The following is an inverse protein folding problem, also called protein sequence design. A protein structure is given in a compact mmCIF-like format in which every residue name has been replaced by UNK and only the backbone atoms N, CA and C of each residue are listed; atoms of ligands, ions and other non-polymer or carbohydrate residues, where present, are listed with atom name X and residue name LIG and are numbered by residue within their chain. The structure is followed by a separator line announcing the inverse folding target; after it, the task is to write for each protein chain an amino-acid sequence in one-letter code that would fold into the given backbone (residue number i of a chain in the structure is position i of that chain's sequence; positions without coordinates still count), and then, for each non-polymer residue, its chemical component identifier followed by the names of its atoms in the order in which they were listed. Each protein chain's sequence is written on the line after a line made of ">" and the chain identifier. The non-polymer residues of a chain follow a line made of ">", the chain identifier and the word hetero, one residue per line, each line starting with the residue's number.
data_IF_461741111776
#
_entry.id   IF_461741111776
#
_cell.length_a   1.000
_cell.length_b   1.000
_cell.length_c   1.000
_cell.angle_alpha   90.00
_cell.angle_beta   90.00
_cell.angle_gamma   90.00
#
_symmetry.space_group_name_H-M   'P 1'
#
loop_
_entity.id
_entity.type
_entity.pdbx_description
1 polymer ?
#
# COMPACT_ATOMS: atom_id res chain seq x y z
N UNK A 1 -38.61 2.07 -7.33
CA UNK A 1 -37.94 0.68 -6.65
C UNK A 1 -36.13 1.36 -6.29
N UNK A 2 -36.07 2.27 -6.15
CA UNK A 2 -34.63 2.73 -5.61
C UNK A 2 -33.86 2.25 -4.71
N UNK A 3 -34.29 1.53 -3.65
CA UNK A 3 -34.11 0.64 -2.40
C UNK A 3 -33.82 -0.65 -3.14
N UNK A 4 -34.77 -1.24 -3.83
CA UNK A 4 -34.45 -2.32 -4.47
C UNK A 4 -33.53 -2.77 -5.53
N UNK A 5 -33.13 -1.65 -6.51
CA UNK A 5 -32.28 -1.47 -7.50
C UNK A 5 -30.60 -0.96 -6.58
N UNK A 6 -31.06 -0.09 -5.42
CA UNK A 6 -29.99 -0.43 -4.67
C UNK A 6 -29.01 -1.20 -4.20
N UNK A 7 -29.91 -2.22 -3.55
CA UNK A 7 -29.37 -3.76 -2.67
C UNK A 7 -29.24 -4.19 -3.86
N UNK A 8 -29.76 -4.36 -4.95
CA UNK A 8 -28.95 -5.63 -6.12
C UNK A 8 -27.84 -5.24 -6.82
N UNK A 9 -27.44 -3.47 -6.59
CA UNK A 9 -26.25 -3.36 -7.00
C UNK A 9 -24.85 -3.62 -6.22
N UNK A 10 -25.55 -3.14 -4.71
CA UNK A 10 -24.79 -3.93 -3.47
C UNK A 10 -24.55 -5.50 -3.34
N UNK A 11 -25.24 -6.28 -3.78
CA UNK A 11 -24.79 -7.15 -3.87
C UNK A 11 -24.16 -8.05 -5.09
N UNK A 12 -24.57 -7.41 -6.63
CA UNK A 12 -23.70 -7.52 -7.53
C UNK A 12 -22.36 -7.38 -7.20
N UNK A 13 -21.91 -6.19 -6.93
CA UNK A 13 -20.50 -5.47 -6.31
C UNK A 13 -19.70 -6.49 -5.46
N UNK A 14 -20.50 -7.14 -4.01
CA UNK A 14 -19.96 -8.10 -3.59
C UNK A 14 -19.58 -9.40 -3.90
N UNK A 15 -20.88 -9.89 -5.02
CA UNK A 15 -20.43 -11.23 -5.88
C UNK A 15 -19.29 -11.26 -7.17
N UNK A 16 -19.09 -9.79 -7.15
CA UNK A 16 -17.81 -9.66 -8.08
C UNK A 16 -16.34 -9.37 -7.10
N UNK A 17 -16.55 -8.70 -6.20
CA UNK A 17 -15.53 -8.64 -5.04
C UNK A 17 -15.06 -10.49 -4.66
N UNK A 18 -16.34 -10.58 -4.08
CA UNK A 18 -15.79 -12.44 -3.61
C UNK A 18 -15.41 -12.89 -5.02
N UNK A 19 -15.64 -13.23 -6.43
CA UNK A 19 -15.26 -13.77 -7.23
C UNK A 19 -13.66 -13.54 -7.56
N UNK A 20 -13.52 -11.80 -7.21
CA UNK A 20 -11.86 -11.49 -7.84
C UNK A 20 -11.00 -11.95 -6.22
N UNK A 21 -11.68 -11.93 -5.23
CA UNK A 21 -10.71 -12.57 -3.95
C UNK A 21 -10.29 -13.62 -4.17
N UNK A 22 -11.17 -14.51 -4.60
CA UNK A 22 -10.98 -15.75 -4.63
C UNK A 22 -10.29 -16.47 -6.34
N UNK A 23 -9.98 -15.68 -7.04
CA UNK A 23 -9.24 -16.17 -8.32
C UNK A 23 -7.98 -15.66 -7.69
N UNK A 24 -7.69 -14.11 -7.08
CA UNK A 24 -6.35 -14.10 -6.76
C UNK A 24 -5.66 -14.81 -5.44
N UNK A 25 -6.36 -15.75 -4.98
CA UNK A 25 -5.82 -16.19 -4.13
C UNK A 25 -5.54 -17.82 -4.17
N UNK A 26 -6.50 -17.83 -5.53
CA UNK A 26 -5.84 -19.28 -6.28
C UNK A 26 -4.86 -19.53 -7.18
N UNK A 27 -4.20 -18.79 -7.54
CA UNK A 27 -2.68 -18.51 -7.90
C UNK A 27 -1.66 -19.01 -7.29
N UNK A 28 -1.33 -18.42 -6.14
CA UNK A 28 -0.43 -18.40 -5.51
C UNK A 28 -0.49 -19.96 -4.12
N UNK A 29 -1.84 -19.96 -4.04
CA UNK A 29 -1.94 -21.45 -4.19
C UNK A 29 -1.46 -22.43 -4.55
N UNK A 30 -1.86 -22.45 -6.03
CA UNK A 30 -1.31 -23.42 -6.79
C UNK A 30 -0.03 -23.41 -6.81
N UNK A 31 0.47 -22.43 -7.20
CA UNK A 31 1.86 -22.65 -6.56
C UNK A 31 2.73 -23.47 -5.81
N UNK A 32 2.11 -22.81 -4.33
CA UNK A 32 2.37 -23.82 -3.58
C UNK A 32 2.19 -25.34 -3.55
N UNK A 33 1.33 -25.76 -4.22
CA UNK A 33 0.44 -27.40 -4.72
C UNK A 33 1.74 -27.79 -5.27
N UNK A 34 1.66 -26.72 -6.23
CA UNK A 34 2.73 -27.13 -7.19
C UNK A 34 4.11 -27.59 -6.87
N UNK A 35 4.80 -26.36 -5.88
CA UNK A 35 6.43 -26.79 -5.01
C UNK A 35 6.31 -28.25 -4.37
N UNK A 36 5.30 -28.13 -3.88
CA UNK A 36 4.93 -29.06 -2.67
C UNK A 36 4.81 -30.63 -3.57
N UNK A 37 4.37 -30.77 -4.70
CA UNK A 37 4.19 -31.88 -5.22
C UNK A 37 5.20 -32.27 -6.00
N UNK A 38 5.94 -31.54 -6.71
CA UNK A 38 7.50 -31.42 -7.36
C UNK A 38 8.72 -31.55 -6.16
N UNK A 39 8.66 -31.79 -5.01
CA UNK A 39 9.26 -31.80 -3.82
C UNK A 39 10.17 -30.35 -3.95
N UNK A 40 10.24 -29.85 -4.26
CA UNK A 40 11.36 -28.48 -4.29
C UNK A 40 11.86 -28.39 -3.31
N UNK A 41 12.92 -27.92 -3.16
CA UNK A 41 14.22 -28.06 -1.92
C UNK A 41 13.80 -26.77 -1.37
N UNK A 42 13.24 -25.96 -2.02
CA UNK A 42 13.01 -24.38 -1.29
C UNK A 42 11.62 -24.27 -0.89
N UNK A 43 10.99 -25.57 -1.01
CA UNK A 43 9.26 -25.33 -0.43
C UNK A 43 8.91 -24.43 0.49
N UNK A 44 9.84 -24.41 1.54
CA UNK A 44 9.72 -23.37 2.75
C UNK A 44 9.63 -21.85 2.58
N UNK A 45 10.68 -21.60 1.93
CA UNK A 45 10.55 -20.20 1.22
C UNK A 45 9.36 -19.61 0.20
N UNK A 46 8.92 -20.58 -0.78
CA UNK A 46 8.12 -20.72 -1.53
C UNK A 46 6.35 -20.14 -1.00
N UNK A 47 6.54 -21.20 -0.01
CA UNK A 47 4.92 -20.82 0.84
C UNK A 47 5.04 -19.72 1.64
N UNK A 48 6.25 -19.47 2.62
CA UNK A 48 6.46 -18.24 2.99
C UNK A 48 6.19 -16.79 1.45
N UNK A 49 6.33 -16.95 0.75
CA UNK A 49 6.56 -16.05 0.18
C UNK A 49 5.11 -15.65 -0.36
N UNK A 50 4.17 -16.82 -0.94
CA UNK A 50 3.07 -16.83 -0.83
C UNK A 50 2.08 -16.14 -0.01
N UNK A 51 2.54 -17.07 1.05
CA UNK A 51 1.17 -16.56 2.05
C UNK A 51 1.38 -14.95 2.57
N UNK A 52 2.58 -14.55 2.28
CA UNK A 52 2.73 -13.23 2.17
C UNK A 52 2.06 -12.72 1.28
N UNK A 53 1.71 -12.69 -0.08
CA UNK A 53 0.75 -12.85 -1.15
C UNK A 53 -0.34 -12.54 -1.09
N UNK A 54 -0.67 -13.99 -0.65
CA UNK A 54 -2.05 -14.37 0.18
C UNK A 54 -3.20 -13.22 1.11
N UNK A 55 -2.06 -12.94 1.59
CA UNK A 55 -2.30 -11.98 2.82
C UNK A 55 -2.54 -10.69 2.51
N UNK A 56 -1.28 -10.25 1.32
CA UNK A 56 -1.69 -8.57 0.97
C UNK A 56 -3.10 -8.53 0.19
N UNK A 57 -3.07 -9.65 -0.30
CA UNK A 57 -4.48 -9.68 -1.45
C UNK A 57 -5.83 -9.78 -0.42
N UNK A 58 -5.44 -10.71 0.52
CA UNK A 58 -6.92 -10.14 1.86
C UNK A 58 -6.91 -8.93 2.28
N UNK A 59 -6.04 -8.28 2.71
CA UNK A 59 -5.87 -7.24 3.12
C UNK A 59 -6.47 -5.75 2.56
N UNK A 60 -6.28 -6.00 1.27
CA UNK A 60 -6.54 -4.97 0.12
C UNK A 60 -7.78 -4.94 -0.11
N UNK A 61 -8.14 -6.83 -0.07
CA UNK A 61 -10.27 -7.06 -0.37
C UNK A 61 -10.80 -6.37 1.00
N UNK A 62 -10.33 -6.61 1.88
CA UNK A 62 -10.88 -6.26 3.23
C UNK A 62 -10.94 -4.95 3.64
N UNK A 63 -9.78 -3.75 3.19
CA UNK A 63 -9.97 -2.39 3.15
C UNK A 63 -10.78 -2.25 2.51
N UNK A 64 -10.41 -2.59 1.32
CA UNK A 64 -12.13 -1.75 -0.05
C UNK A 64 -13.59 -2.07 0.50
N UNK A 65 -13.85 -3.85 1.26
CA UNK A 65 -15.15 -4.22 1.74
C UNK A 65 -15.50 -2.71 2.41
N UNK A 66 -14.61 -2.51 3.80
CA UNK A 66 -14.78 -1.69 4.61
C UNK A 66 -14.97 0.00 4.44
N UNK A 67 -14.04 0.21 3.53
CA UNK A 67 -14.62 1.72 2.85
C UNK A 67 -15.68 1.87 1.92
N UNK A 68 -15.89 0.64 1.27
CA UNK A 68 -17.08 0.66 0.82
C UNK A 68 -18.34 0.79 1.08
N UNK A 69 -18.75 -0.07 2.59
CA UNK A 69 -19.54 -0.09 3.73
C UNK A 69 -19.77 1.34 4.55
N UNK A 70 -18.73 1.93 4.17
CA UNK A 70 -18.29 3.28 5.33
C UNK A 70 -18.22 4.58 4.45
N UNK A 71 -18.76 4.75 3.76
CA UNK A 71 -19.15 5.72 2.62
C UNK A 71 -19.97 6.67 3.46
N UNK A 72 -20.63 6.67 4.58
CA UNK A 72 -21.35 7.34 5.30
C UNK A 72 -20.32 7.74 6.82
N UNK A 73 -19.45 7.07 7.42
CA UNK A 73 -18.90 7.15 8.23
C UNK A 73 -18.14 8.42 8.57
N UNK A 74 -18.65 9.93 9.24
CA UNK A 74 -17.80 10.79 9.24
C UNK A 74 -16.92 10.50 10.23
N UNK A 75 -16.40 9.58 10.77
CA UNK A 75 -15.81 9.43 12.43
C UNK A 75 -14.84 8.50 11.93
N UNK A 76 -13.71 8.31 11.00
CA UNK A 76 -12.95 7.57 11.02
C UNK A 76 -11.66 8.53 10.74
N UNK A 77 -10.76 8.56 11.50
CA UNK A 77 -9.42 9.76 12.08
C UNK A 77 -8.23 9.26 12.62
N UNK A 78 -7.53 9.31 11.82
CA UNK A 78 -5.98 8.73 12.61
C UNK A 78 -5.06 9.59 12.56
N UNK A 79 -4.53 9.94 13.99
CA UNK A 79 -2.98 10.20 14.05
C UNK A 79 -1.92 9.90 13.50
N UNK A 80 -1.37 10.87 12.35
CA UNK A 80 -0.54 10.32 11.19
C UNK A 80 1.04 10.03 12.00
N UNK A 81 1.38 10.73 13.34
CA UNK A 81 2.68 10.68 13.66
C UNK A 81 3.24 9.31 14.28
N UNK A 82 2.09 9.05 15.08
CA UNK A 82 2.03 7.39 15.81
C UNK A 82 2.29 6.25 14.63
N UNK A 83 1.77 6.60 13.41
CA UNK A 83 1.54 5.45 12.61
C UNK A 83 3.07 5.84 11.72
N UNK A 84 3.52 6.45 11.50
CA UNK A 84 4.55 6.69 10.70
C UNK A 84 5.97 5.87 11.64
N UNK A 85 5.89 6.80 12.73
CA UNK A 85 7.19 6.30 13.92
C UNK A 85 6.97 4.03 14.17
N UNK A 86 5.24 3.81 13.81
CA UNK A 86 5.33 2.75 14.01
C UNK A 86 5.65 1.43 13.03
N UNK A 87 5.75 2.24 11.89
CA UNK A 87 5.89 1.55 10.71
C UNK A 87 7.39 1.80 10.17
N UNK A 88 8.08 3.37 10.77
CA UNK A 88 9.74 3.06 10.65
C UNK A 88 10.13 2.02 11.39
N UNK A 89 9.64 2.06 12.71
CA UNK A 89 9.96 0.91 14.27
C UNK A 89 9.83 -0.59 13.33
N UNK A 90 8.82 -1.13 12.83
CA UNK A 90 9.08 -2.32 11.67
C UNK A 90 9.43 -2.18 11.06
N UNK A 91 10.19 -1.24 9.58
CA UNK A 91 10.65 -1.78 8.90
C UNK A 91 12.23 -1.36 9.03
N UNK A 92 12.75 -0.64 9.69
CA UNK A 92 13.89 -0.41 10.51
C UNK A 92 14.56 -2.13 11.10
N UNK A 93 13.60 -2.73 11.79
CA UNK A 93 13.78 -4.26 12.02
C UNK A 93 14.00 -5.13 10.73
N UNK A 94 13.24 -4.77 10.24
CA UNK A 94 13.06 -6.25 8.35
C UNK A 94 14.42 -5.92 7.37
N UNK A 95 14.80 -4.49 7.65
CA UNK A 95 16.10 -3.63 6.53
C UNK A 95 16.88 -2.91 7.39
N UNK A 96 17.68 -3.64 8.15
CA UNK A 96 18.56 -3.23 9.67
C UNK A 96 19.90 -2.43 8.56
N UNK A 97 19.99 -2.32 7.72
CA UNK A 97 21.27 -1.87 6.59
C UNK A 97 20.34 -0.47 6.04
N UNK A 98 19.49 0.00 6.31
CA UNK A 98 18.34 1.07 5.55
C UNK A 98 18.40 2.23 7.07
N UNK A 99 18.78 2.95 6.29
CA UNK A 99 18.90 4.55 7.41
C UNK A 99 17.07 5.02 6.95
N UNK A 100 16.01 5.47 8.14
CA UNK A 100 15.07 5.75 8.04
C UNK A 100 14.94 7.13 8.85
N UNK A 101 14.80 8.15 8.10
CA UNK A 101 14.78 9.46 8.91
C UNK A 101 12.96 9.78 9.23
N UNK A 102 12.81 10.59 9.85
CA UNK A 102 11.61 10.48 10.21
C UNK A 102 11.31 12.44 10.56
N UNK A 103 10.25 13.40 9.78
CA UNK A 103 10.33 14.81 10.19
C UNK A 103 8.66 14.93 10.01
N UNK A 104 8.55 16.26 10.42
CA UNK A 104 7.64 17.35 10.11
C UNK A 104 6.62 17.41 11.13
N UNK A 105 5.05 17.69 11.13
CA UNK A 105 4.20 17.79 11.62
C UNK A 105 3.73 16.91 12.67
N UNK A 106 3.99 17.00 13.71
CA UNK A 106 3.17 15.85 14.77
C UNK A 106 2.00 15.47 15.43
N UNK A 107 1.05 16.37 15.22
CA UNK A 107 -0.30 16.83 15.37
C UNK A 107 -1.22 16.58 14.14
N UNK A 108 -0.76 15.78 13.21
CA UNK A 108 -1.68 15.80 12.12
C UNK A 108 -2.61 15.05 12.80
N UNK A 109 -3.85 14.47 12.16
CA UNK A 109 -5.02 13.88 11.78
C UNK A 109 -5.37 13.63 10.45
N UNK A 110 -5.39 12.48 9.72
CA UNK A 110 -6.37 12.19 8.36
C UNK A 110 -7.63 11.73 8.35
N UNK A 111 -8.32 12.09 7.72
CA UNK A 111 -9.76 11.23 7.38
C UNK A 111 -9.26 10.11 6.62
N UNK A 112 -8.78 8.66 7.84
CA UNK A 112 -8.51 7.37 7.40
C UNK A 112 -8.56 6.56 8.56
N UNK A 113 -8.82 5.47 8.79
CA UNK A 113 -8.90 4.44 9.68
C UNK A 113 -6.98 4.27 9.76
N UNK A 114 -7.19 4.14 11.20
CA UNK A 114 -6.00 3.93 11.51
C UNK A 114 -4.98 2.76 10.88
N UNK A 115 -5.85 1.62 10.76
CA UNK A 115 -5.06 0.54 10.05
C UNK A 115 -4.48 0.39 9.18
N UNK A 116 -6.08 1.11 7.67
CA UNK A 116 -5.89 1.56 6.82
C UNK A 116 -4.71 2.51 6.38
N UNK A 117 -4.29 3.58 7.26
CA UNK A 117 -3.67 4.26 7.19
C UNK A 117 -1.66 3.89 7.67
N UNK A 118 -1.55 2.53 8.63
CA UNK A 118 -0.58 1.90 8.88
C UNK A 118 -0.35 1.17 7.91
N UNK A 119 -1.13 0.63 7.53
CA UNK A 119 -0.80 -0.37 5.46
C UNK A 119 -0.26 0.20 5.00
N UNK A 120 -0.83 1.57 4.66
CA UNK A 120 -0.81 2.41 2.93
C UNK A 120 1.15 3.01 3.50
N UNK A 121 1.57 3.34 4.24
CA UNK A 121 2.52 3.88 5.37
C UNK A 121 3.81 2.71 5.32
N UNK A 122 2.77 1.31 5.55
CA UNK A 122 3.67 0.36 4.98
C UNK A 122 4.12 -0.20 4.05
N UNK A 123 3.43 0.13 3.11
CA UNK A 123 3.49 -0.30 1.59
C UNK A 123 5.05 0.78 0.73
N UNK A 124 4.72 2.17 1.47
CA UNK A 124 5.53 2.74 0.88
C UNK A 124 6.75 3.12 1.51
N UNK A 125 7.41 3.05 2.69
CA UNK A 125 7.95 2.92 3.49
C UNK A 125 9.03 1.61 3.34
N UNK A 126 8.59 0.33 3.12
CA UNK A 126 8.98 -1.40 2.80
C UNK A 126 9.04 -1.13 1.00
N UNK A 127 8.72 -0.29 0.34
CA UNK A 127 9.29 -0.17 -1.00
C UNK A 127 10.61 1.09 -1.01
N UNK A 128 10.33 1.75 -0.48
CA UNK A 128 11.36 2.71 -0.23
C UNK A 128 12.79 2.24 0.21
N UNK A 129 12.78 1.57 1.00
CA UNK A 129 13.98 0.29 2.30
C UNK A 129 13.97 -0.62 1.00
N UNK A 130 13.36 -1.30 0.46
CA UNK A 130 13.82 -2.62 -0.68
C UNK A 130 13.83 -2.12 -1.90
N UNK A 131 13.89 -0.39 -2.33
CA UNK A 131 14.12 -0.31 -4.02
C UNK A 131 15.03 0.79 -4.01
N UNK A 132 15.43 1.57 -2.48
CA UNK A 132 16.27 2.67 -2.43
C UNK A 132 17.86 2.05 -2.56
N UNK A 133 18.62 2.91 -2.46
CA UNK A 133 20.19 2.65 -2.21
C UNK A 133 20.66 2.51 -0.68
N UNK A 134 19.67 3.08 0.07
CA UNK A 134 20.05 2.46 1.94
C UNK A 134 19.39 4.26 2.87
N UNK A 135 18.96 4.88 2.07
CA UNK A 135 18.55 6.00 3.00
C UNK A 135 16.81 6.36 2.51
N UNK A 136 16.11 6.40 3.23
CA UNK A 136 14.52 6.46 3.15
C UNK A 136 14.08 7.59 4.06
N UNK A 137 13.15 9.23 3.68
CA UNK A 137 13.16 10.09 4.47
C UNK A 137 11.78 10.46 4.32
N UNK A 138 10.93 10.45 5.68
CA UNK A 138 9.20 10.15 5.58
C UNK A 138 9.10 11.89 6.08
N UNK A 139 8.61 12.73 5.25
CA UNK A 139 7.89 13.50 5.95
C UNK A 139 6.21 13.96 6.13
N UNK A 140 5.96 14.81 7.13
CA UNK A 140 4.36 14.59 7.05
C UNK A 140 4.23 16.32 7.45
N UNK A 141 3.44 16.81 6.86
CA UNK A 141 2.58 18.39 6.55
C UNK A 141 1.35 18.23 6.44
N UNK A 142 0.30 19.71 6.42
CA UNK A 142 -0.72 20.14 6.17
C UNK A 142 -0.41 21.03 4.60
N UNK A 143 -0.99 20.25 3.11
CA UNK A 143 -1.13 21.51 2.65
C UNK A 143 -2.71 21.82 1.81
N UNK A 144 -2.65 22.52 1.25
CA UNK A 144 -4.41 23.12 1.20
C UNK A 144 -5.76 22.16 1.91
N UNK A 145 -5.64 21.55 2.93
CA UNK A 145 -6.81 21.00 3.89
C UNK A 145 -6.61 19.98 3.70
N UNK A 146 -5.56 18.90 2.83
CA UNK A 146 -4.98 17.47 2.88
C UNK A 146 -3.73 17.43 3.96
N UNK A 147 -3.42 16.78 4.55
CA UNK A 147 -2.30 15.92 5.31
C UNK A 147 -1.78 15.27 3.94
N UNK A 148 -0.01 15.88 3.82
CA UNK A 148 0.68 15.20 3.17
C UNK A 148 1.57 14.71 3.78
N UNK A 149 2.31 13.22 3.09
CA UNK A 149 3.23 12.42 3.36
C UNK A 149 3.77 12.51 2.37
N UNK A 150 5.16 12.42 2.58
CA UNK A 150 6.12 12.09 1.53
C UNK A 150 7.09 10.95 1.91
N UNK A 151 6.99 10.22 0.95
CA UNK A 151 8.10 9.06 1.57
C UNK A 151 9.04 9.29 0.11
N UNK A 152 10.81 9.22 0.44
CA UNK A 152 11.43 9.72 -0.54
C UNK A 152 12.91 8.61 -0.57
N UNK A 153 13.57 7.95 -1.29
CA UNK A 153 14.33 7.11 -1.19
C UNK A 153 15.45 7.69 -2.16
N UNK A 154 16.66 7.18 -2.25
CA UNK A 154 17.86 6.93 -2.79
C UNK A 154 18.53 6.11 -3.77
N UNK A 155 17.39 5.69 -4.21
CA UNK A 155 17.20 4.65 -5.21
C UNK A 155 17.14 5.13 -6.44
N UNK A 156 17.17 4.52 -8.36
CA UNK A 156 17.37 4.92 -9.20
C UNK A 156 15.97 5.44 -9.95
N UNK A 157 14.88 5.84 -8.67
CA UNK A 157 13.78 6.99 -9.09
C UNK A 157 13.28 5.58 -10.21
N UNK A 158 11.84 6.38 -10.69
CA UNK A 158 11.01 5.30 -11.58
C UNK A 158 10.95 6.42 -13.03
N UNK A 159 11.37 6.04 -14.14
CA UNK A 159 11.30 6.81 -15.10
C UNK A 159 9.46 7.53 -15.72
N UNK A 160 9.41 9.03 -15.93
CA UNK A 160 8.42 9.48 -15.84
C UNK A 160 7.58 8.77 -17.00
N UNK A 161 7.81 8.01 -17.76
CA UNK A 161 6.89 7.29 -19.37
C UNK A 161 6.17 5.83 -18.01
N UNK A 162 6.96 5.58 -17.05
CA UNK A 162 6.34 4.25 -16.07
C UNK A 162 6.18 4.77 -14.92
N UNK A 163 5.73 6.17 -14.50
CA UNK A 163 4.98 6.20 -13.38
C UNK A 163 3.59 6.10 -13.46
N UNK A 164 2.45 6.20 -14.18
CA UNK A 164 1.12 5.76 -14.71
C UNK A 164 0.73 4.24 -14.35
N UNK A 165 1.93 3.36 -14.94
CA UNK A 165 1.44 2.10 -15.24
C UNK A 165 2.13 1.35 -13.99
N UNK A 166 3.24 1.91 -13.35
CA UNK A 166 3.69 0.88 -12.25
C UNK A 166 2.20 1.20 -11.18
N UNK A 167 1.44 1.78 -10.83
CA UNK A 167 0.32 1.65 -10.39
C UNK A 167 -0.30 0.82 -10.98
N UNK A 168 -0.42 -0.26 -12.08
CA UNK A 168 -1.14 -1.17 -12.53
C UNK A 168 -0.51 -2.95 -12.09
N UNK A 169 -1.69 -3.52 -11.67
CA UNK A 169 -1.63 -4.69 -10.65
C UNK A 169 -0.73 -5.45 -11.50
N UNK A 170 0.61 -6.11 -10.66
CA UNK A 170 1.48 -6.89 -11.06
C UNK A 170 2.76 -6.36 -11.94
N UNK A 171 2.76 -4.93 -12.07
CA UNK A 171 3.77 -4.33 -13.14
C UNK A 171 4.71 -4.10 -12.05
N UNK A 172 6.17 -4.63 -12.39
CA UNK A 172 7.28 -4.71 -11.75
C UNK A 172 8.51 -3.97 -13.19
N UNK A 173 8.95 -2.87 -12.51
CA UNK A 173 10.15 -2.74 -12.95
C UNK A 173 11.44 -3.20 -13.10
N UNK A 174 11.87 -4.22 -11.75
CA UNK A 174 12.95 -4.52 -11.62
C UNK A 174 12.60 -6.07 -10.86
N UNK A 175 12.69 -7.21 -11.77
CA UNK A 175 12.35 -8.77 -11.63
C UNK A 175 13.37 -9.41 -10.88
N UNK A 176 14.24 -8.34 -10.21
CA UNK A 176 15.33 -9.16 -9.62
C UNK A 176 15.57 -9.12 -8.46
N UNK A 177 14.33 -8.58 -7.83
CA UNK A 177 14.57 -7.89 -5.99
C UNK A 177 12.86 -8.90 -5.93
N UNK A 178 12.76 -9.45 -5.26
CA UNK A 178 11.08 -10.14 -4.54
C UNK A 178 10.18 -9.14 -4.28
N UNK A 179 9.04 -9.35 -4.64
CA UNK A 179 7.82 -8.51 -4.80
C UNK A 179 6.36 -9.46 -6.09
N UNK A 180 5.40 -8.75 -5.80
CA UNK A 180 4.37 -9.07 -5.93
C UNK A 180 3.65 -7.99 -7.39
N UNK A 181 4.57 -6.76 -7.31
CA UNK A 181 3.89 -5.60 -8.21
C UNK A 181 2.38 -5.08 -7.63
N UNK A 182 2.22 -5.39 -6.50
CA UNK A 182 0.53 -4.99 -5.78
C UNK A 182 0.78 -3.44 -4.81
N UNK A 183 2.23 -3.61 -3.84
CA UNK A 183 2.09 -2.38 -3.19
C UNK A 183 1.71 -0.77 -3.77
N UNK A 184 2.07 -0.22 -4.73
CA UNK A 184 1.84 0.83 -5.31
C UNK A 184 0.17 1.03 -5.87
N UNK A 185 -0.10 -0.66 -6.39
CA UNK A 185 -1.51 -0.49 -6.90
C UNK A 185 -2.35 -0.59 -5.56
N UNK A 186 -2.27 -1.15 -4.67
CA UNK A 186 -3.06 -1.18 -3.39
C UNK A 186 -3.19 0.50 -2.45
N UNK A 187 -2.07 1.45 -2.56
CA UNK A 187 -1.65 2.78 -2.21
C UNK A 187 -2.67 3.12 -2.61
N UNK A 188 -2.81 3.34 -4.03
CA UNK A 188 -4.17 4.23 -4.57
C UNK A 188 -5.18 3.92 -4.55
N UNK A 189 -5.38 2.24 -4.58
CA UNK A 189 -6.94 2.51 -4.43
C UNK A 189 -7.26 2.49 -3.28
N UNK A 190 -6.43 2.27 -2.24
CA UNK A 190 -6.74 2.78 -0.42
C UNK A 190 -6.75 4.12 -0.80
N UNK A 191 -6.05 5.23 -0.88
CA UNK A 191 -6.18 6.28 -1.44
C UNK A 191 -7.24 6.98 -1.64
N UNK A 192 -7.62 6.59 -3.05
CA UNK A 192 -9.06 6.75 -3.41
C UNK A 192 -9.91 6.58 -2.39
N UNK A 193 -10.20 5.38 -2.18
CA UNK A 193 -11.09 4.87 -1.07
C UNK A 193 -11.25 6.24 0.09
N UNK A 194 -10.63 6.77 0.57
CA UNK A 194 -10.50 8.16 1.38
C UNK A 194 -10.42 9.47 0.76
N UNK A 195 -10.72 9.63 -0.54
CA UNK A 195 -10.82 11.13 -1.60
C UNK A 195 -9.36 11.29 -1.39
N UNK A 196 -8.67 10.63 -0.85
CA UNK A 196 -7.12 11.05 -1.69
C UNK A 196 -6.52 10.73 -2.96
N UNK A 197 -5.08 11.04 -2.87
CA UNK A 197 -4.55 10.96 -4.19
C UNK A 197 -2.72 10.30 -3.59
N UNK A 198 -2.26 9.91 -4.59
CA UNK A 198 -0.81 8.95 -4.59
C UNK A 198 0.05 9.52 -5.81
N UNK A 199 1.21 10.27 -5.97
CA UNK A 199 1.62 10.17 -7.23
C UNK A 199 3.18 10.72 -7.24
N UNK A 200 4.13 10.26 -8.10
CA UNK A 200 5.01 9.60 -8.02
C UNK A 200 5.96 10.73 -8.63
N UNK A 201 7.25 11.31 -8.13
CA UNK A 201 7.90 12.29 -8.06
C UNK A 201 9.34 11.80 -8.19
N UNK A 202 10.30 12.31 -8.69
CA UNK A 202 11.50 12.39 -8.56
C UNK A 202 12.26 13.70 -7.42
N UNK A 203 12.45 12.79 -6.58
CA UNK A 203 13.21 13.07 -5.30
C UNK A 203 14.46 14.44 -5.44
N UNK A 204 13.80 15.29 -5.48
CA UNK A 204 15.06 16.57 -5.17
C UNK A 204 16.13 16.25 -4.26
N UNK A 205 16.01 15.58 -2.87
CA UNK A 205 16.88 15.74 -1.67
C UNK A 205 17.81 14.49 -1.90
N UNK A 206 17.14 13.13 -1.95
CA UNK A 206 17.75 11.84 -2.23
C UNK A 206 18.28 11.44 -3.50
N UNK A 207 17.26 11.69 -4.60
CA UNK A 207 17.57 11.69 -6.22
C UNK A 207 17.16 10.17 -6.71
N UNK A 208 16.31 9.77 -5.97
CA UNK A 208 15.57 8.59 -6.21
C UNK A 208 14.08 9.14 -6.13
N UNK A 209 13.19 8.05 -5.33
CA UNK A 209 11.49 8.18 -5.63
C UNK A 209 11.02 9.04 -4.63
N UNK A 210 10.04 10.14 -5.27
CA UNK A 210 9.36 10.63 -3.85
C UNK A 210 8.49 10.04 -4.31
N UNK A 211 7.48 9.70 -3.50
CA UNK A 211 5.98 9.01 -3.32
C UNK A 211 5.02 10.14 -2.41
N UNK A 212 4.40 10.85 -3.39
CA UNK A 212 3.28 11.71 -2.17
C UNK A 212 2.17 11.11 -2.08
N UNK A 213 1.56 11.46 -0.68
CA UNK A 213 0.36 10.67 -0.22
C UNK A 213 -0.23 12.00 0.35
N UNK A 214 -1.78 12.07 -0.47
CA UNK A 214 -2.27 13.12 0.13
C UNK A 214 -3.45 12.76 0.55
N UNK A 215 -4.09 12.68 1.90
CA UNK A 215 -5.04 12.11 2.66
C UNK A 215 -6.03 13.40 2.98
N UNK A 216 -7.37 13.55 3.03
CA UNK A 216 -7.95 14.78 3.44
C UNK A 216 -7.66 15.24 5.08
N UNK A 217 -7.45 16.30 5.82
CA UNK A 217 -7.36 16.35 6.98
C UNK A 217 -8.61 16.67 7.84
N UNK A 218 -8.14 15.84 8.75
CA UNK A 218 -9.67 16.20 9.87
C UNK A 218 -9.24 16.71 10.67
N UNK A 219 -10.09 17.69 10.88
CA UNK A 219 -10.48 19.30 12.25
C UNK A 219 -10.30 18.73 13.04
#
# INVERSE_FOLDING_TARGET
>A
NALVEHNDRQAEEARRHAGNLAHALKTPLSVIMIAAAAGQPDLAQAVIREARTMRRQIDHHLARARAVGRRGSAHSRAQVWPSIEAVERAVARLYPNVRIDIDGQKDLVAHIERQDLDDLLGNLVENAAKYGGGSVFVTAGVQAGFVEILVEDDGRGIPEADRIRIFDRGVRLDSGKPGTGLGLAIVRDVAEIYDGTVSLEESEDLGGLLVRLRLPAAS
#
